data_IF_600287526400
#
_entry.id   IF_600287526400
#
_cell.length_a   1.000
_cell.length_b   1.000
_cell.length_c   1.000
_cell.angle_alpha   90.00
_cell.angle_beta   90.00
_cell.angle_gamma   90.00
#
_symmetry.space_group_name_H-M   'P 1'
#
loop_
_entity.id
_entity.type
_entity.pdbx_description
1 polymer ?
#
# COMPACT_ATOMS: atom_id res chain seq x y z
N UNK A 1 35.15 -5.77 12.76
CA UNK A 1 34.17 -4.10 14.01
C UNK A 1 32.63 -5.02 14.09
N UNK A 2 32.05 -4.43 15.12
CA UNK A 2 30.53 -4.88 15.34
C UNK A 2 30.26 -3.24 14.73
N UNK A 3 29.27 -3.20 13.83
CA UNK A 3 28.53 -1.96 13.41
C UNK A 3 27.21 -1.76 14.41
N UNK A 4 27.86 -0.79 15.46
CA UNK A 4 26.84 -0.05 16.56
C UNK A 4 25.46 -0.16 15.33
N UNK A 5 24.68 -0.41 16.00
CA UNK A 5 23.13 -0.27 15.55
C UNK A 5 22.57 1.40 16.12
N UNK A 6 23.68 1.89 14.86
CA UNK A 6 22.31 3.17 15.17
C UNK A 6 21.44 3.55 14.10
N UNK A 7 20.31 4.26 15.59
CA UNK A 7 19.28 4.30 15.41
C UNK A 7 18.85 5.45 14.57
N UNK A 8 19.07 4.86 13.16
CA UNK A 8 18.28 6.04 12.18
C UNK A 8 17.28 7.02 13.03
N UNK A 9 17.32 8.66 12.90
CA UNK A 9 16.53 9.59 13.26
C UNK A 9 15.40 9.31 12.88
N UNK A 10 14.31 8.85 13.46
CA UNK A 10 12.56 9.19 13.58
C UNK A 10 11.90 10.06 12.92
N UNK A 11 11.26 10.40 12.45
CA UNK A 11 10.23 11.71 12.62
C UNK A 11 9.06 10.85 12.94
N UNK A 12 8.55 11.46 14.14
CA UNK A 12 6.77 11.28 14.50
C UNK A 12 6.36 12.43 14.07
N UNK A 13 6.78 13.28 13.35
CA UNK A 13 5.82 14.48 12.33
C UNK A 13 6.53 14.38 10.78
N UNK A 14 5.48 14.41 10.44
CA UNK A 14 5.74 14.39 8.77
C UNK A 14 5.73 15.97 8.67
N UNK A 15 6.93 17.13 7.44
CA UNK A 15 6.82 17.87 7.31
C UNK A 15 6.49 18.73 5.94
N UNK A 16 6.21 20.07 5.86
CA UNK A 16 5.43 20.69 5.30
C UNK A 16 5.67 20.15 3.67
N UNK A 17 6.93 20.34 3.56
CA UNK A 17 7.64 19.67 2.40
C UNK A 17 7.44 18.72 1.85
N UNK A 18 6.73 17.67 3.13
CA UNK A 18 6.67 15.58 2.35
C UNK A 18 5.37 16.31 2.19
N UNK A 19 4.38 16.80 2.71
CA UNK A 19 3.07 16.73 2.45
C UNK A 19 2.45 17.61 1.10
N UNK A 20 3.24 18.36 0.98
CA UNK A 20 3.28 19.00 -0.22
C UNK A 20 3.83 18.00 -1.45
N UNK A 21 4.81 17.14 -1.57
CA UNK A 21 4.69 16.02 -2.12
C UNK A 21 3.75 15.00 -2.03
N UNK A 22 3.42 14.69 -1.21
CA UNK A 22 2.28 13.71 -0.98
C UNK A 22 0.87 13.83 -1.90
N UNK A 23 0.81 15.66 -1.52
CA UNK A 23 -0.47 15.98 -2.39
C UNK A 23 -0.21 15.98 -4.00
N UNK A 24 0.96 15.87 -4.20
CA UNK A 24 1.46 16.00 -6.15
C UNK A 24 1.06 14.28 -6.23
N UNK A 25 1.22 13.60 -5.47
CA UNK A 25 0.82 11.93 -6.05
C UNK A 25 -0.68 11.75 -6.53
N UNK A 26 -1.10 12.13 -7.83
CA UNK A 26 -1.89 12.04 -8.70
C UNK A 26 -2.86 10.45 -8.60
N UNK A 27 -4.00 10.28 -8.27
CA UNK A 27 -4.87 9.18 -8.59
C UNK A 27 -5.77 9.19 -9.55
N UNK A 28 -5.89 7.85 -10.80
CA UNK A 28 -6.86 7.59 -11.43
C UNK A 28 -8.27 7.72 -10.84
N UNK A 29 -8.34 7.82 -9.57
CA UNK A 29 -9.92 7.87 -8.91
C UNK A 29 -9.73 8.91 -7.73
N UNK A 30 -10.97 9.35 -6.90
CA UNK A 30 -10.76 9.93 -5.82
C UNK A 30 -11.06 8.89 -4.65
N UNK A 31 -9.90 8.20 -4.23
CA UNK A 31 -9.78 7.53 -3.01
C UNK A 31 -9.97 8.10 -1.47
N UNK A 32 -10.68 7.61 -0.67
CA UNK A 32 -11.09 7.96 0.97
C UNK A 32 -10.22 6.89 1.42
N UNK A 33 -9.04 7.47 2.32
CA UNK A 33 -7.96 6.76 3.09
C UNK A 33 -8.66 6.78 4.70
N UNK A 34 -9.88 7.76 5.11
CA UNK A 34 -10.25 6.97 6.24
C UNK A 34 -11.17 5.90 6.66
N UNK A 35 -11.14 5.37 8.15
CA UNK A 35 -11.27 4.02 8.26
C UNK A 35 -12.57 3.88 7.77
N UNK A 36 -12.43 2.38 7.08
CA UNK A 36 -13.87 2.14 6.38
C UNK A 36 -14.44 0.22 7.54
N UNK A 37 -15.54 0.72 7.35
CA UNK A 37 -16.33 0.80 6.07
C UNK A 37 -16.86 1.76 6.08
N UNK A 38 -17.72 3.15 5.39
CA UNK A 38 -18.69 4.07 5.06
C UNK A 38 -18.39 5.08 6.06
N UNK A 39 -17.17 5.80 5.86
CA UNK A 39 -16.68 6.82 6.76
C UNK A 39 -17.46 8.52 6.45
N UNK A 40 -18.33 9.13 7.60
CA UNK A 40 -18.81 10.59 7.65
C UNK A 40 -17.93 11.35 7.29
N UNK A 41 -16.38 10.98 6.82
CA UNK A 41 -15.60 12.68 6.18
C UNK A 41 -14.60 11.44 5.40
N UNK A 42 -14.16 12.40 4.16
CA UNK A 42 -13.16 12.12 3.24
C UNK A 42 -11.91 12.27 4.30
N UNK A 43 -10.72 11.79 4.07
CA UNK A 43 -9.48 11.67 4.62
C UNK A 43 -8.62 11.59 3.22
N UNK A 44 -7.52 12.37 3.09
CA UNK A 44 -6.93 12.32 1.83
C UNK A 44 -5.89 11.92 2.51
N UNK A 45 -4.55 10.97 1.07
CA UNK A 45 -3.73 10.33 1.58
C UNK A 45 -2.93 11.27 2.54
N UNK A 46 -2.23 12.80 2.51
CA UNK A 46 -1.23 13.51 2.74
C UNK A 46 -2.03 13.53 4.69
N UNK A 47 -3.32 13.35 4.30
CA UNK A 47 -3.78 13.64 6.07
C UNK A 47 -3.78 12.40 6.82
N UNK A 48 -4.25 10.67 5.81
CA UNK A 48 -3.89 9.36 6.40
C UNK A 48 -2.37 9.52 7.21
N UNK A 49 -1.41 9.82 5.95
CA UNK A 49 0.16 9.47 6.32
C UNK A 49 -0.03 10.15 7.71
N UNK A 50 0.26 11.68 7.84
CA UNK A 50 -0.05 12.64 8.52
C UNK A 50 -0.13 11.98 10.11
N UNK A 51 -1.16 11.56 10.21
CA UNK A 51 -2.16 10.80 11.59
C UNK A 51 -1.08 9.46 11.79
N UNK A 52 -0.75 8.75 10.77
CA UNK A 52 -0.08 7.63 10.81
C UNK A 52 1.39 7.89 11.87
N UNK A 53 1.61 8.53 11.44
CA UNK A 53 3.12 8.97 11.78
C UNK A 53 3.80 9.27 13.40
N UNK A 54 2.17 8.88 14.22
CA UNK A 54 2.33 9.16 15.90
C UNK A 54 2.41 7.74 16.26
N UNK A 55 1.56 6.43 15.27
CA UNK A 55 1.70 5.07 15.43
C UNK A 55 3.30 4.10 14.73
N UNK A 56 3.67 5.44 14.02
CA UNK A 56 4.57 4.54 13.02
C UNK A 56 5.17 5.74 12.14
N UNK A 57 6.74 5.78 13.09
CA UNK A 57 8.04 6.95 12.86
C UNK A 57 8.26 6.43 11.61
N UNK A 58 8.38 8.03 10.54
CA UNK A 58 9.18 7.71 9.38
C UNK A 58 10.34 8.15 9.57
N UNK A 59 11.02 8.22 7.98
CA UNK A 59 12.77 8.55 8.32
C UNK A 59 12.32 9.83 7.72
N UNK A 60 13.44 10.37 7.70
CA UNK A 60 13.25 12.44 7.45
C UNK A 60 13.64 12.31 5.86
N UNK A 61 15.11 11.30 5.24
CA UNK A 61 14.43 11.25 3.85
C UNK A 61 14.81 9.25 3.96
N UNK A 62 14.62 8.76 2.78
CA UNK A 62 15.13 7.80 2.00
C UNK A 62 15.64 7.40 0.99
N UNK A 63 16.11 6.27 0.37
CA UNK A 63 16.73 6.63 -1.31
C UNK A 63 15.69 6.58 -2.05
N UNK A 64 14.67 6.72 -1.95
CA UNK A 64 13.44 6.87 -2.95
C UNK A 64 13.59 8.34 -3.08
N UNK A 65 13.77 9.16 -2.25
CA UNK A 65 13.51 10.61 -2.08
C UNK A 65 14.81 10.96 -2.47
N UNK A 66 15.98 10.36 -2.01
CA UNK A 66 17.12 11.05 -2.36
C UNK A 66 17.36 10.83 -4.22
N UNK A 67 16.56 9.95 -4.84
CA UNK A 67 16.61 9.92 -6.32
C UNK A 67 15.46 10.50 -6.92
N UNK A 68 14.88 10.98 -6.02
CA UNK A 68 13.56 12.41 -6.58
C UNK A 68 12.73 11.13 -7.35
N UNK A 69 12.77 10.04 -7.27
CA UNK A 69 11.70 9.09 -8.12
C UNK A 69 10.08 9.44 -7.93
N UNK A 70 10.11 10.13 -9.17
CA UNK A 70 8.13 10.21 -8.86
C UNK A 70 7.18 9.35 -8.37
N UNK A 71 7.34 8.28 -8.95
CA UNK A 71 6.72 6.58 -9.10
C UNK A 71 7.23 5.46 -8.63
N UNK A 72 6.76 4.66 -8.15
CA UNK A 72 7.29 3.01 -7.78
C UNK A 72 6.80 2.55 -8.66
N UNK A 73 7.30 1.77 -9.07
CA UNK A 73 7.16 0.36 -10.44
C UNK A 73 7.73 -0.75 -9.95
N UNK A 74 8.01 -1.90 -10.73
CA UNK A 74 8.06 -2.93 -10.33
C UNK A 74 9.53 -2.90 -9.99
N UNK A 75 10.38 -2.61 -11.26
CA UNK A 75 11.72 -1.70 -10.91
C UNK A 75 12.40 -1.16 -9.75
N UNK A 76 11.87 -0.06 -9.73
CA UNK A 76 12.32 0.72 -8.86
C UNK A 76 11.88 0.52 -7.15
N UNK A 77 10.88 -0.86 -7.06
CA UNK A 77 10.66 -1.60 -5.58
C UNK A 77 12.20 -2.75 -5.42
N UNK A 78 12.16 -3.20 -6.68
CA UNK A 78 13.09 -3.90 -6.26
C UNK A 78 14.59 -3.08 -6.01
N UNK A 79 15.09 -2.30 -6.89
CA UNK A 79 16.52 -1.91 -7.17
C UNK A 79 16.41 -0.88 -5.80
N UNK A 80 15.24 -0.22 -5.04
CA UNK A 80 15.86 0.90 -4.44
C UNK A 80 14.67 0.66 -3.13
N UNK A 81 14.03 -0.28 -2.65
CA UNK A 81 13.30 -0.94 -1.51
C UNK A 81 14.21 -2.25 -1.31
N UNK A 82 14.29 -2.34 0.12
CA UNK A 82 14.65 -3.47 1.08
C UNK A 82 13.80 -3.97 1.54
N UNK A 83 13.11 -4.92 0.88
CA UNK A 83 11.83 -6.22 1.14
C UNK A 83 11.90 -6.73 2.49
N UNK A 84 12.89 -6.53 3.43
CA UNK A 84 13.13 -6.87 4.93
C UNK A 84 12.85 -6.07 6.08
N UNK A 85 13.37 -4.28 5.41
CA UNK A 85 13.52 -3.56 6.27
C UNK A 85 12.50 -2.60 5.72
N UNK A 86 11.17 -3.09 5.16
CA UNK A 86 10.22 -1.78 4.84
C UNK A 86 9.38 -1.58 5.92
N UNK A 87 9.05 -3.16 6.47
CA UNK A 87 8.25 -2.87 7.97
C UNK A 87 8.82 -2.19 8.92
N UNK A 88 10.11 -1.83 8.75
CA UNK A 88 10.90 -1.29 10.35
C UNK A 88 10.49 0.14 10.93
N UNK A 89 10.09 0.37 11.67
CA UNK A 89 9.54 1.93 12.02
C UNK A 89 10.64 2.92 11.85
N UNK A 90 10.80 3.75 11.12
CA UNK A 90 11.93 5.01 10.74
C UNK A 90 12.50 4.49 9.60
N UNK A 91 12.34 3.96 9.06
CA UNK A 91 13.12 3.17 7.89
C UNK A 91 12.98 3.70 6.05
N UNK A 92 11.46 3.50 6.46
CA UNK A 92 10.77 4.56 5.07
C UNK A 92 10.35 6.14 5.46
N UNK A 93 10.15 6.79 4.79
CA UNK A 93 10.08 8.18 4.49
C UNK A 93 8.51 8.14 4.69
N UNK A 94 7.62 9.41 4.73
CA UNK A 94 6.34 9.64 4.70
C UNK A 94 5.79 9.86 2.97
N UNK A 95 6.74 10.24 2.43
CA UNK A 95 6.52 10.40 0.99
C UNK A 95 6.45 9.08 0.23
N UNK A 96 8.07 8.02 0.61
CA UNK A 96 8.20 6.85 -0.24
C UNK A 96 6.77 6.00 0.48
N UNK A 97 6.17 5.83 1.72
CA UNK A 97 5.10 5.38 2.24
C UNK A 97 3.81 5.61 1.53
N UNK A 98 3.80 6.70 1.23
CA UNK A 98 2.62 7.27 0.24
C UNK A 98 2.77 6.64 -1.27
N UNK A 99 3.71 7.13 -1.77
CA UNK A 99 3.93 6.19 -3.17
C UNK A 99 3.77 4.22 -3.48
N UNK A 100 4.07 4.38 -1.72
CA UNK A 100 3.51 2.83 -2.26
C UNK A 100 2.28 2.34 -2.33
N UNK A 101 1.74 3.27 -1.18
CA UNK A 101 0.33 2.98 -1.14
C UNK A 101 -0.45 3.50 -2.27
N UNK A 102 0.26 4.22 -3.35
CA UNK A 102 -0.21 4.82 -4.53
C UNK A 102 -0.07 3.19 -5.68
N UNK A 103 1.03 2.70 -5.74
CA UNK A 103 1.77 1.35 -6.10
C UNK A 103 0.63 0.51 -6.14
N UNK A 104 0.30 -0.26 -4.61
CA UNK A 104 -0.54 -1.32 -4.70
C UNK A 104 -1.98 -0.90 -4.74
N UNK A 105 -2.69 0.43 -4.86
CA UNK A 105 -3.60 0.67 -5.48
C UNK A 105 -3.73 0.45 -6.53
N UNK A 106 -2.71 1.50 -7.55
CA UNK A 106 -2.46 0.79 -8.80
C UNK A 106 -2.50 -0.89 -8.85
N UNK A 107 -2.30 -1.60 -8.27
CA UNK A 107 -2.52 -2.82 -8.78
C UNK A 107 -3.75 -3.92 -8.34
N UNK A 108 -4.58 -3.52 -7.42
CA UNK A 108 -5.52 -3.11 -6.91
C UNK A 108 -6.91 -2.96 -8.17
N UNK A 109 -6.40 -1.91 -8.28
CA UNK A 109 -7.27 -1.40 -10.44
C UNK A 109 -7.17 -2.65 -10.83
N UNK A 110 -5.60 -2.82 -11.09
CA UNK A 110 -5.77 -4.39 -12.76
C UNK A 110 -6.35 -5.12 -12.10
N UNK A 111 -6.38 -5.59 -11.20
CA UNK A 111 -6.70 -6.74 -10.36
C UNK A 111 -8.22 -6.66 -10.25
N UNK A 112 -8.89 -5.44 -9.95
CA UNK A 112 -10.38 -4.92 -10.33
C UNK A 112 -11.10 -5.67 -11.86
N UNK A 113 -9.92 -4.73 -13.09
CA UNK A 113 -10.36 -4.78 -14.18
C UNK A 113 -10.28 -6.07 -14.62
N UNK A 114 -9.41 -7.19 -13.82
CA UNK A 114 -9.30 -8.21 -14.93
C UNK A 114 -10.83 -9.42 -14.42
N UNK A 115 -10.90 -8.90 -13.10
CA UNK A 115 -12.15 -9.74 -12.21
C UNK A 115 -13.19 -8.99 -12.99
N UNK A 116 -13.43 -7.94 -13.56
CA UNK A 116 -14.55 -7.46 -14.00
C UNK A 116 -15.00 -8.01 -14.94
N UNK A 117 -13.82 -8.25 -16.04
CA UNK A 117 -13.80 -8.91 -17.37
C UNK A 117 -13.96 -10.59 -17.76
N UNK A 118 -13.01 -10.91 -16.27
CA UNK A 118 -13.67 -12.16 -16.04
C UNK A 118 -15.25 -12.89 -15.80
N UNK A 119 -15.89 -11.93 -14.67
CA UNK A 119 -17.71 -11.58 -15.01
C UNK A 119 -18.04 -11.84 -15.91
N UNK A 120 -17.78 -10.72 -17.07
CA UNK A 120 -18.26 -10.42 -17.79
C UNK A 120 -18.47 -11.56 -19.00
N UNK A 121 -17.65 -12.28 -19.06
CA UNK A 121 -16.96 -12.88 -20.26
C UNK A 121 -17.94 -14.45 -19.71
N UNK A 122 -18.03 -14.36 -18.21
CA UNK A 122 -19.60 -15.83 -17.33
C UNK A 122 -20.43 -15.53 -17.17
N UNK A 123 -20.75 -14.56 -17.69
CA UNK A 123 -22.16 -13.99 -18.04
C UNK A 123 -22.64 -13.81 -16.21
N UNK A 124 -21.73 -13.31 -15.32
CA UNK A 124 -21.69 -13.01 -13.80
C UNK A 124 -22.27 -11.52 -14.05
N UNK A 125 -23.85 -11.10 -13.47
CA UNK A 125 -23.65 -9.59 -13.24
C UNK A 125 -23.13 -9.05 -11.61
N UNK A 126 -22.80 -8.41 -11.63
CA UNK A 126 -22.01 -7.30 -10.49
C UNK A 126 -20.50 -6.96 -10.60
N UNK A 127 -20.25 -5.68 -10.01
CA UNK A 127 -18.51 -5.51 -10.67
C UNK A 127 -17.98 -6.38 -8.91
N UNK A 128 -17.11 -6.58 -9.07
CA UNK A 128 -15.71 -7.14 -8.02
C UNK A 128 -15.76 -6.14 -6.30
N UNK A 129 -16.00 -6.69 -5.78
CA UNK A 129 -15.84 -5.62 -4.32
C UNK A 129 -14.49 -6.05 -3.97
N UNK A 130 -14.38 -5.22 -3.00
CA UNK A 130 -12.56 -5.45 -2.15
C UNK A 130 -11.89 -6.44 -1.74
N UNK A 131 -13.47 -7.19 -1.38
CA UNK A 131 -12.98 -9.26 -0.79
C UNK A 131 -12.78 -9.82 -2.16
N UNK A 132 -13.22 -9.70 -3.41
CA UNK A 132 -13.47 -10.23 -4.59
C UNK A 132 -11.90 -10.38 -4.88
N UNK A 133 -11.35 -8.32 -5.31
CA UNK A 133 -10.03 -8.40 -5.35
C UNK A 133 -8.90 -8.92 -4.44
N UNK A 134 -9.46 -9.10 -3.24
CA UNK A 134 -8.08 -9.33 -2.04
C UNK A 134 -8.21 -11.08 -2.06
N UNK A 135 -8.82 -11.43 -2.24
CA UNK A 135 -9.38 -13.13 -2.58
C UNK A 135 -8.64 -13.18 -3.92
N UNK A 136 -8.61 -13.04 -5.09
CA UNK A 136 -7.91 -13.01 -6.17
C UNK A 136 -6.43 -12.31 -5.93
N UNK A 137 -5.80 -11.83 -5.32
CA UNK A 137 -4.48 -11.73 -5.11
C UNK A 137 -4.04 -12.89 -4.04
N UNK A 138 -5.01 -12.70 -2.87
CA UNK A 138 -4.17 -13.71 -1.68
C UNK A 138 -4.21 -15.34 -3.05
N UNK A 139 -4.98 -15.58 -3.77
CA UNK A 139 -4.90 -16.92 -4.35
C UNK A 139 -3.97 -16.85 -5.25
N UNK A 140 -3.55 -15.93 -5.94
CA UNK A 140 -1.91 -15.50 -6.84
C UNK A 140 -1.07 -15.52 -5.47
N UNK A 141 -1.16 -15.17 -4.99
CA UNK A 141 0.13 -15.21 -4.11
C UNK A 141 0.45 -17.09 -3.06
N UNK A 142 -0.61 -17.71 -3.12
CA UNK A 142 -0.49 -18.88 -2.83
C UNK A 142 0.79 -19.62 -3.93
N UNK A 143 1.08 -18.98 -5.15
CA UNK A 143 2.03 -19.74 -5.97
C UNK A 143 3.56 -19.19 -5.37
N UNK A 144 3.77 -19.04 -4.35
CA UNK A 144 4.63 -18.81 -3.51
C UNK A 144 4.57 -19.47 -2.33
N UNK A 145 5.56 -20.28 -2.45
CA UNK A 145 6.10 -21.38 -1.39
C UNK A 145 6.75 -20.68 -0.19
N UNK A 146 7.84 -19.52 0.00
CA UNK A 146 8.43 -18.70 0.61
C UNK A 146 8.46 -17.26 0.15
N UNK A 147 8.42 -16.00 1.26
CA UNK A 147 8.18 -14.39 1.27
C UNK A 147 9.61 -14.34 0.16
N UNK A 148 10.79 -15.26 0.74
CA UNK A 148 11.88 -15.05 -0.09
C UNK A 148 11.98 -15.63 -0.94
N UNK A 149 11.03 -16.20 -1.68
CA UNK A 149 11.29 -16.50 -3.42
C UNK A 149 10.24 -16.43 -4.32
N UNK A 150 10.07 -14.71 -4.02
CA UNK A 150 9.34 -13.82 -4.63
C UNK A 150 10.30 -13.26 -5.81
N UNK A 151 9.82 -13.50 -6.88
CA UNK A 151 10.92 -13.14 -8.12
C UNK A 151 10.53 -11.84 -7.81
N UNK A 152 11.87 -11.80 -8.83
CA UNK A 152 11.90 -9.92 -9.10
C UNK A 152 11.01 -9.36 -10.20
N UNK A 153 10.79 -8.47 -10.12
CA UNK A 153 9.43 -7.27 -10.71
C UNK A 153 7.81 -8.24 -10.85
N UNK A 154 7.67 -9.14 -10.02
CA UNK A 154 6.58 -9.45 -9.63
C UNK A 154 5.54 -8.76 -8.79
N UNK A 155 4.70 -7.61 -9.59
CA UNK A 155 3.89 -7.08 -9.26
C UNK A 155 3.02 -8.02 -7.94
N UNK A 156 2.41 -8.93 -7.68
CA UNK A 156 1.69 -9.17 -6.41
C UNK A 156 2.69 -9.63 -5.34
N UNK A 157 3.86 -10.46 -5.66
CA UNK A 157 4.76 -10.66 -4.33
C UNK A 157 5.01 -9.26 -4.30
N UNK A 158 5.43 -8.47 -4.76
CA UNK A 158 5.81 -6.76 -4.34
C UNK A 158 4.49 -6.37 -3.63
N UNK A 159 3.63 -6.49 -4.21
CA UNK A 159 2.16 -5.75 -3.63
C UNK A 159 2.04 -6.91 -1.66
N UNK A 160 1.89 -7.72 -2.04
CA UNK A 160 2.09 -8.38 -0.64
C UNK A 160 3.29 -7.84 0.24
N UNK A 161 4.80 -7.89 -0.13
CA UNK A 161 5.60 -7.75 0.27
C UNK A 161 4.90 -6.02 1.21
N UNK A 162 5.15 -5.20 0.37
CA UNK A 162 4.32 -3.96 0.57
C UNK A 162 3.27 -3.64 1.45
N UNK A 163 2.10 -4.47 1.98
CA UNK A 163 0.88 -4.50 2.08
C UNK A 163 1.55 -4.72 3.88
N UNK A 164 2.73 -5.58 4.13
CA UNK A 164 2.91 -5.96 5.25
C UNK A 164 3.08 -4.53 6.62
N UNK A 165 3.92 -3.54 5.58
CA UNK A 165 4.33 -2.33 6.24
C UNK A 165 2.61 -1.84 7.06
N UNK A 166 2.61 -1.50 7.80
CA UNK A 166 1.35 -0.90 9.07
C UNK A 166 0.52 0.13 8.13
N UNK A 167 1.32 1.20 8.20
CA UNK A 167 1.10 2.15 7.70
C UNK A 167 0.44 1.81 6.06
N UNK A 168 0.60 1.20 5.08
CA UNK A 168 0.59 1.09 3.55
C UNK A 168 -0.25 0.00 3.96
N UNK A 169 -0.70 -1.10 4.80
CA UNK A 169 -1.33 -2.41 4.80
C UNK A 169 -2.55 -1.51 5.35
N UNK A 170 -2.57 -0.83 6.08
CA UNK A 170 -4.13 0.15 6.42
C UNK A 170 -4.34 1.09 5.26
N UNK A 171 -3.45 1.92 4.64
CA UNK A 171 -3.94 2.99 3.86
C UNK A 171 -4.68 2.17 2.68
N UNK A 172 -4.43 1.23 2.13
CA UNK A 172 -4.83 0.07 0.88
C UNK A 172 -5.80 -0.58 1.27
N UNK A 173 -6.16 -0.74 2.46
CA UNK A 173 -7.14 -1.49 3.29
C UNK A 173 -8.73 -0.54 3.02
N UNK A 174 -8.35 0.85 3.41
CA UNK A 174 -9.14 1.79 3.82
C UNK A 174 -9.59 2.43 2.59
N UNK A 175 -8.89 2.77 1.99
CA UNK A 175 -9.06 3.31 0.59
C UNK A 175 -10.20 1.92 -0.41
N UNK A 176 -9.23 0.76 -0.62
CA UNK A 176 -10.07 -0.44 -1.36
C UNK A 176 -11.70 -0.61 -0.81
N UNK A 177 -11.92 -0.83 0.59
CA UNK A 177 -13.04 -1.02 1.08
C UNK A 177 -13.85 0.62 0.85
N UNK A 178 -13.50 1.62 1.05
CA UNK A 178 -14.71 2.41 0.48
C UNK A 178 -14.60 2.92 -0.97
N UNK A 179 -13.83 2.11 -1.88
CA UNK A 179 -13.97 2.16 -3.26
C UNK A 179 -14.66 1.25 -3.75
N UNK A 180 -14.40 0.09 -3.02
CA UNK A 180 -15.50 -1.16 -4.06
C UNK A 180 -16.22 -1.51 -3.29
N UNK A 181 -15.97 -1.29 -1.83
CA UNK A 181 -17.43 -1.74 -0.39
C UNK A 181 -16.58 -2.82 -0.47
N UNK A 182 -17.00 -3.19 0.83
CA UNK A 182 -17.30 -4.58 1.27
C UNK A 182 -18.59 -4.97 1.64
N UNK A 183 -19.17 -6.45 1.18
CA UNK A 183 -19.92 -7.06 1.12
C UNK A 183 -20.56 -7.01 2.36
N UNK A 184 -22.17 -7.17 2.50
CA UNK A 184 -22.83 -7.29 3.65
C UNK A 184 -22.06 -7.48 5.35
N UNK A 185 -21.21 -7.71 5.44
CA UNK A 185 -19.95 -8.13 6.57
C UNK A 185 -19.62 -6.58 7.54
N UNK A 186 -20.18 -6.34 8.50
CA UNK A 186 -19.56 -5.17 9.34
C UNK A 186 -18.22 -5.72 9.79
N UNK A 187 -17.23 -4.81 9.81
CA UNK A 187 -16.04 -5.52 10.38
C UNK A 187 -14.75 -6.48 9.72
N UNK A 188 -14.91 -5.68 8.75
CA UNK A 188 -13.79 -7.03 7.79
C UNK A 188 -12.33 -6.55 8.08
N UNK A 189 -11.39 -7.54 7.93
CA UNK A 189 -10.02 -7.51 7.79
C UNK A 189 -9.75 -8.60 6.19
N UNK A 190 -8.99 -7.76 5.68
CA UNK A 190 -8.74 -7.86 4.32
C UNK A 190 -7.32 -9.53 4.66
N UNK A 191 -7.90 -10.32 3.52
CA UNK A 191 -6.92 -11.64 3.66
C UNK A 191 -5.31 -11.49 3.86
N UNK A 192 -4.75 -10.48 3.35
CA UNK A 192 -3.13 -10.10 3.35
C UNK A 192 -3.18 -9.72 4.91
N UNK A 193 -3.83 -9.38 5.67
CA UNK A 193 -3.30 -9.04 7.23
C UNK A 193 -2.88 -10.31 7.76
N UNK A 194 -2.86 -11.28 7.23
CA UNK A 194 -2.47 -12.58 7.99
C UNK A 194 -1.02 -13.42 7.34
N UNK A 195 -0.82 -12.34 6.06
CA UNK A 195 0.83 -12.68 5.68
C UNK A 195 1.66 -12.30 5.98
#
# INVERSE_FOLDING_TARGET
MPYKKRRLPKLTAVTAEQLTEINRISFNFPYNFAPAPRPATKVTLAEFVKDSAAEFPYSVRDVVDKLNLDFISAESFDHHLDRKLLATPGYLSAVTVAKLIHYCLQILESEAEILAWGRIDHGIRGMPDARDIANALATKANRYTSPDHIPEYDHVGQFLIAVKHPVVGKGVSNAAINRWGAGEQIGMQLPWWNF
#
